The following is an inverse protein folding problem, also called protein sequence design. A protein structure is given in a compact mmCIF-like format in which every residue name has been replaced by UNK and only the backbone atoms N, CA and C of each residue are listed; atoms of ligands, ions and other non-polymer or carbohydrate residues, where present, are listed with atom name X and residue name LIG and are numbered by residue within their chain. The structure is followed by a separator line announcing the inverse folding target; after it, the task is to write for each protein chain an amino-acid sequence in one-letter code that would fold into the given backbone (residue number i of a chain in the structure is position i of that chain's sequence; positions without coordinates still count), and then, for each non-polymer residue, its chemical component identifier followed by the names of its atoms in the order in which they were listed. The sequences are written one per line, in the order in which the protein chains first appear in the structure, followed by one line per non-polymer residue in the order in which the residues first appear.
data_IF_350876723517
#
_entry.id   IF_350876723517
#
_cell.length_a   1.000
_cell.length_b   1.000
_cell.length_c   1.000
_cell.angle_alpha   90.00
_cell.angle_beta   90.00
_cell.angle_gamma   90.00
#
_symmetry.space_group_name_H-M   'P 1'
#
loop_
_entity.id
_entity.type
_entity.pdbx_description
1 polymer ?
#
# COMPACT_ATOMS: atom_id res chain seq x y z
N UNK A 1 -12.86 -8.19 5.23
CA UNK A 1 -12.11 -6.60 5.01
C UNK A 1 -10.68 -6.84 5.17
N UNK A 2 -10.37 -6.91 3.69
CA UNK A 2 -8.78 -6.71 3.58
C UNK A 2 -8.30 -5.24 4.39
N UNK A 3 -7.71 -5.96 5.23
CA UNK A 3 -6.48 -4.24 5.65
C UNK A 3 -5.45 -4.00 4.32
N UNK A 4 -5.62 -2.64 3.77
CA UNK A 4 -4.42 -1.89 3.54
C UNK A 4 -3.56 -1.19 4.48
N UNK A 5 -2.19 -1.58 4.06
CA UNK A 5 -1.39 -0.60 4.53
C UNK A 5 -0.91 0.36 4.04
N UNK A 6 -0.76 1.67 3.70
CA UNK A 6 -0.37 2.30 3.05
C UNK A 6 0.09 3.75 3.56
N UNK A 7 0.86 5.15 2.73
CA UNK A 7 0.68 6.61 3.19
C UNK A 7 -0.07 7.37 2.27
N UNK A 8 -0.25 8.75 2.47
CA UNK A 8 -0.58 9.29 1.20
C UNK A 8 0.61 9.79 0.38
N UNK A 9 1.61 9.79 1.04
CA UNK A 9 2.82 10.46 0.27
C UNK A 9 3.47 9.16 -0.48
N UNK A 10 2.72 8.14 -0.99
CA UNK A 10 3.37 6.77 -1.63
C UNK A 10 2.26 6.99 -2.80
N UNK A 11 2.42 7.30 -4.19
CA UNK A 11 1.77 7.58 -4.95
C UNK A 11 1.44 6.10 -5.58
N UNK A 12 1.54 4.68 -5.80
CA UNK A 12 0.94 3.61 -5.75
C UNK A 12 -0.45 3.63 -4.52
N UNK A 13 0.17 3.91 -3.20
CA UNK A 13 -0.83 3.93 -2.66
C UNK A 13 -2.46 4.94 -2.76
N UNK A 14 -2.21 6.27 -3.39
CA UNK A 14 -2.84 6.84 -3.52
C UNK A 14 -3.74 6.71 -5.00
N UNK A 15 -3.21 5.94 -5.97
CA UNK A 15 -3.84 5.69 -7.02
C UNK A 15 -4.61 4.30 -6.69
N UNK A 16 -4.47 3.92 -5.34
CA UNK A 16 -5.52 3.28 -5.10
C UNK A 16 -6.71 3.53 -4.41
N UNK A 17 -7.19 4.82 -4.03
CA UNK A 17 -7.57 4.97 -2.93
C UNK A 17 -9.33 5.36 -3.72
N UNK A 18 -9.28 5.61 -4.72
CA UNK A 18 -10.24 5.79 -5.79
C UNK A 18 -11.22 4.65 -6.00
N UNK A 19 -10.40 3.45 -5.76
CA UNK A 19 -10.68 2.42 -6.24
C UNK A 19 -11.63 1.64 -5.11
N UNK A 20 -11.06 1.85 -3.89
CA UNK A 20 -11.62 1.27 -2.58
C UNK A 20 -12.79 2.13 -1.63
N UNK A 21 -12.57 3.88 -2.42
CA UNK A 21 -13.75 5.04 -1.66
C UNK A 21 -15.10 3.89 -1.50
N UNK A 22 -16.15 3.62 -0.89
CA UNK A 22 -17.37 3.39 -1.06
C UNK A 22 -17.68 1.64 -1.10
N UNK A 23 -16.29 1.07 -0.84
CA UNK A 23 -16.28 -0.46 -0.40
C UNK A 23 -15.97 -0.53 1.02
N UNK A 24 -16.07 0.41 2.08
CA UNK A 24 -15.66 0.42 3.64
C UNK A 24 -15.83 -1.40 3.95
N UNK A 25 -16.87 -1.82 3.43
CA UNK A 25 -17.06 -3.29 4.27
C UNK A 25 -16.06 -4.12 3.61
N UNK A 26 -15.37 -3.85 2.16
CA UNK A 26 -14.68 -4.86 2.03
C UNK A 26 -13.20 -4.53 2.02
N UNK A 27 -12.85 -3.33 2.35
CA UNK A 27 -11.62 -2.78 2.26
C UNK A 27 -11.81 -1.81 3.98
N UNK A 28 -10.18 -1.73 4.19
CA UNK A 28 -9.93 -1.11 5.57
C UNK A 28 -8.34 -0.89 5.43
N UNK A 29 -8.66 0.74 4.81
CA UNK A 29 -7.01 1.51 4.77
C UNK A 29 -6.83 2.09 6.30
N UNK A 30 -5.33 1.85 6.54
CA UNK A 30 -4.70 1.90 7.10
C UNK A 30 -3.32 2.85 6.70
N UNK A 31 -3.61 4.30 7.17
CA UNK A 31 -2.57 5.20 7.13
C UNK A 31 -1.01 5.23 8.48
N UNK A 32 0.14 4.40 7.72
CA UNK A 32 1.07 3.74 7.94
C UNK A 32 2.17 5.46 9.10
N UNK A 33 1.70 6.61 8.37
CA UNK A 33 2.31 7.75 8.79
C UNK A 33 1.88 8.58 9.71
N UNK A 34 0.08 8.67 10.06
CA UNK A 34 -0.76 8.75 10.42
C UNK A 34 -0.79 9.06 12.11
N UNK A 35 0.00 7.84 12.38
CA UNK A 35 0.17 7.15 14.07
C UNK A 35 1.42 6.20 14.25
N UNK A 36 2.01 7.03 15.36
CA UNK A 36 3.20 5.78 15.45
C UNK A 36 2.78 3.98 16.18
N UNK A 37 1.69 3.90 16.23
CA UNK A 37 0.88 2.79 16.47
C UNK A 37 0.64 1.74 15.10
N UNK A 38 0.45 3.03 14.19
CA UNK A 38 0.36 2.16 12.67
C UNK A 38 1.54 1.62 12.04
N UNK A 39 2.17 2.39 12.46
CA UNK A 39 3.84 2.43 11.82
C UNK A 39 4.06 1.30 12.48
N UNK A 40 4.08 1.25 13.82
CA UNK A 40 4.62 0.00 14.69
C UNK A 40 4.34 -1.64 13.97
N UNK A 41 2.86 -1.63 13.97
CA UNK A 41 2.19 -2.62 13.46
C UNK A 41 2.75 -3.18 12.02
N UNK A 42 3.01 -1.95 11.11
CA UNK A 42 3.33 -2.60 9.93
C UNK A 42 4.78 -2.84 9.86
N UNK A 43 5.54 -2.48 10.71
CA UNK A 43 7.06 -2.60 10.93
C UNK A 43 7.37 -3.89 11.04
N UNK A 44 6.12 -4.39 12.91
CA UNK A 44 6.39 -6.16 12.91
C UNK A 44 6.28 -6.67 11.75
N UNK A 45 4.85 -6.57 11.03
CA UNK A 45 4.92 -7.18 9.83
C UNK A 45 6.46 -7.42 8.84
N UNK A 46 6.60 -6.38 8.34
CA UNK A 46 7.08 -6.16 7.44
C UNK A 46 8.80 -6.95 7.21
N UNK A 47 9.27 -7.21 9.28
CA UNK A 47 10.56 -7.02 9.13
C UNK A 47 10.53 -8.33 9.65
N UNK A 48 9.45 -9.20 10.01
CA UNK A 48 9.48 -10.69 10.49
C UNK A 48 8.23 -11.66 9.66
N UNK A 49 7.94 -10.99 8.41
CA UNK A 49 7.45 -11.70 7.41
C UNK A 49 8.03 -12.05 5.93
N UNK A 50 8.05 -13.17 5.33
CA UNK A 50 8.58 -13.37 4.12
C UNK A 50 8.45 -13.00 2.40
N UNK A 51 7.47 -12.19 2.61
CA UNK A 51 6.50 -11.72 1.69
C UNK A 51 7.18 -9.98 1.15
N UNK A 52 7.82 -9.60 2.28
CA UNK A 52 8.61 -8.42 2.33
C UNK A 52 9.85 -8.71 2.15
N UNK A 53 10.94 -10.06 1.96
CA UNK A 53 12.30 -10.25 1.35
C UNK A 53 12.65 -9.50 0.12
N UNK A 54 11.93 -9.54 -0.53
CA UNK A 54 12.23 -8.93 -2.04
C UNK A 54 12.23 -7.40 -1.83
N UNK A 55 11.26 -6.80 -1.20
CA UNK A 55 11.37 -5.50 -0.66
C UNK A 55 12.21 -5.11 -0.16
N UNK A 56 12.56 -5.50 0.97
CA UNK A 56 13.97 -5.31 1.55
C UNK A 56 14.97 -5.60 0.93
N UNK A 57 15.12 -6.26 0.42
CA UNK A 57 16.46 -6.72 -0.67
C UNK A 57 16.53 -5.65 -1.70
N UNK A 58 15.57 -4.96 -2.59
CA UNK A 58 16.11 -3.74 -3.39
C UNK A 58 15.68 -2.44 -2.77
N UNK A 59 15.70 -2.47 -1.48
CA UNK A 59 15.29 -1.15 -0.37
C UNK A 59 14.00 -0.91 -0.47
N UNK A 60 12.79 -1.22 -1.02
CA UNK A 60 11.40 -0.79 -1.01
C UNK A 60 10.62 -0.96 0.65
N UNK A 61 9.76 -0.37 0.81
CA UNK A 61 9.40 -0.14 2.19
C UNK A 61 8.11 -1.48 1.80
N UNK A 62 7.98 -1.49 0.80
CA UNK A 62 6.82 -2.84 0.66
C UNK A 62 5.43 -2.15 1.00
N UNK A 63 4.86 -1.03 0.43
CA UNK A 63 3.32 -0.34 0.51
C UNK A 63 2.97 -0.14 -1.15
N UNK A 64 1.72 -0.08 -1.33
CA UNK A 64 0.51 -0.63 -0.38
C UNK A 64 0.50 -2.30 -0.16
N UNK A 65 0.48 -2.53 1.53
CA UNK A 65 0.37 -3.59 1.79
C UNK A 65 -1.16 -4.35 2.02
N UNK A 66 -1.43 -5.38 1.81
CA UNK A 66 -2.79 -6.17 1.76
C UNK A 66 -2.89 -7.28 2.81
N UNK A 67 -3.63 -7.36 3.44
CA UNK A 67 -3.80 -8.26 4.32
C UNK A 67 -5.20 -8.51 4.75
N UNK A 68 -5.02 -10.02 4.11
CA UNK A 68 -6.04 -11.07 4.24
C UNK A 68 -6.78 -11.16 5.21
N UNK A 69 -8.19 -11.64 5.89
CA UNK A 69 -8.82 -12.08 7.31
C UNK A 69 -8.07 -13.62 7.19
N UNK A 70 -7.49 -14.22 6.15
CA UNK A 70 -6.96 -15.77 7.14
C UNK A 70 -5.59 -15.61 7.29
N UNK A 71 -4.86 -14.09 7.31
CA UNK A 71 -3.67 -13.64 7.78
C UNK A 71 -2.52 -14.11 6.21
N UNK A 72 -2.64 -14.46 5.11
CA UNK A 72 -1.99 -14.17 4.45
C UNK A 72 -2.40 -12.59 3.93
N UNK A 73 -0.49 -12.06 3.38
CA UNK A 73 -0.16 -11.48 3.07
C UNK A 73 0.12 -10.88 1.25
N UNK A 74 -0.06 -9.72 0.70
CA UNK A 74 0.19 -9.41 -0.15
C UNK A 74 1.25 -7.97 -0.80
N UNK A 75 1.66 -7.77 -1.53
CA UNK A 75 2.32 -6.80 -2.19
C UNK A 75 1.77 -6.11 -3.35
N UNK A 76 0.99 -7.15 -4.12
CA UNK A 76 0.11 -7.23 -5.18
C UNK A 76 -1.18 -6.57 -5.17
N UNK A 77 -1.50 -5.54 -5.73
CA UNK A 77 -3.64 -5.05 -5.82
C UNK A 77 -3.78 -6.19 -6.76
N UNK A 78 -3.85 -6.98 -7.29
CA UNK A 78 -4.57 -8.13 -8.14
C UNK A 78 -4.86 -8.94 -7.22
N UNK A 79 -4.18 -9.21 -5.93
CA UNK A 79 -5.08 -10.35 -5.08
C UNK A 79 -5.40 -9.80 -4.63
N UNK A 80 -5.78 -8.70 -4.26
CA UNK A 80 -7.20 -7.56 -3.37
C UNK A 80 -8.11 -7.47 -4.28
N UNK A 81 -7.86 -7.80 -5.72
CA UNK A 81 -8.95 -7.34 -6.50
C UNK A 81 -9.10 -6.14 -6.99
N UNK A 82 -8.18 -5.37 -6.76
CA UNK A 82 -7.76 -3.95 -7.26
C UNK A 82 -6.59 -4.15 -8.46
N UNK A 83 -6.59 -2.82 -9.26
CA UNK A 83 -6.12 -2.72 -10.57
C UNK A 83 -4.49 -1.89 -10.11
N UNK A 84 -3.75 -2.97 -10.75
CA UNK A 84 -2.34 -2.68 -10.74
C UNK A 84 -2.26 -1.14 -11.49
N UNK A 85 -0.63 -0.08 -11.13
CA UNK A 85 -0.35 0.61 -11.40
C UNK A 85 0.32 0.22 -12.56
N UNK A 86 -0.04 0.69 -13.79
CA UNK A 86 0.73 0.40 -15.03
C UNK A 86 2.05 0.97 -15.60
N UNK A 87 2.38 2.03 -14.44
CA UNK A 87 4.07 2.28 -14.91
C UNK A 87 4.46 3.14 -16.00
N UNK A 88 2.77 3.77 -16.45
CA UNK A 88 3.13 4.74 -17.49
C UNK A 88 3.74 5.67 -17.63
N UNK A 89 4.20 6.05 -16.12
CA UNK A 89 5.44 7.30 -15.57
C UNK A 89 5.55 7.16 -14.15
N UNK A 90 7.38 6.28 -14.57
CA UNK A 90 8.07 6.88 -12.95
C UNK A 90 7.34 7.92 -12.36
N UNK A 91 6.87 8.04 -11.22
CA UNK A 91 6.47 8.63 -10.32
C UNK A 91 7.33 9.74 -9.11
N UNK A 92 8.11 10.55 -9.38
CA UNK A 92 9.05 11.55 -8.41
C UNK A 92 7.57 11.93 -7.07
N UNK A 93 8.31 12.36 -5.98
CA UNK A 93 7.95 12.63 -4.81
C UNK A 93 7.09 13.88 -5.30
N UNK A 94 8.13 14.48 -6.36
CA UNK A 94 7.56 16.25 -6.68
C UNK A 94 6.64 15.78 -7.49
N UNK A 95 6.53 15.16 -8.02
CA UNK A 95 5.42 14.90 -9.15
C UNK A 95 4.45 14.56 -8.69
N UNK A 96 3.85 14.14 -7.62
CA UNK A 96 2.87 13.95 -7.00
C UNK A 96 2.36 14.91 -5.91
N UNK A 97 3.22 15.69 -5.47
CA UNK A 97 2.87 16.94 -4.56
C UNK A 97 2.41 17.80 -5.57
N UNK A 98 2.70 18.05 -6.75
CA UNK A 98 2.09 18.52 -7.98
C UNK A 98 0.84 18.45 -8.58
N UNK A 99 0.24 17.76 -7.75
CA UNK A 99 -1.03 16.74 -8.44
C UNK A 99 -1.77 16.28 -9.55
N UNK A 100 -0.09 15.67 -10.18
CA UNK A 100 -0.06 14.76 -11.22
C UNK A 100 -1.33 13.40 -11.67
N UNK A 101 -2.24 13.28 -11.68
CA UNK A 101 -2.83 12.40 -11.75
C UNK A 101 -2.65 10.83 -12.31
N UNK A 102 -2.27 10.21 -12.00
CA UNK A 102 -1.74 8.33 -12.76
C UNK A 102 -0.02 8.62 -12.34
N UNK A 103 0.09 9.53 -11.38
CA UNK A 103 1.54 9.44 -10.63
C UNK A 103 0.61 9.52 -9.49
#
# INVERSE_FOLDING_TARGET
MIKIYGMHTCPYCDFLQPQIQGKEDQYKYIDIGQHVQNMHEFMDMRDNRPEFDHSKEIGDIGIPCFVFEDGRISLDPADAGLVEYDGTSSCSIEDHIAGKKGC
#
